data_IF_393744245325
#
_entry.id   IF_393744245325
#
_cell.length_a   1.000
_cell.length_b   1.000
_cell.length_c   1.000
_cell.angle_alpha   90.00
_cell.angle_beta   90.00
_cell.angle_gamma   90.00
#
_symmetry.space_group_name_H-M   'P 1'
#
loop_
_entity.id
_entity.type
_entity.pdbx_description
1 polymer ?
#
# COMPACT_ATOMS: atom_id res chain seq x y z
N UNK A 1 -7.09 -10.46 -17.63
CA UNK A 1 -7.55 -10.67 -16.20
C UNK A 1 -9.29 -10.76 -16.69
N UNK A 2 -9.66 -12.17 -16.14
CA UNK A 2 -11.42 -12.59 -16.86
C UNK A 2 -12.37 -12.30 -15.97
N UNK A 3 -13.34 -12.13 -16.39
CA UNK A 3 -14.82 -11.93 -15.10
C UNK A 3 -14.65 -12.95 -14.25
N UNK A 4 -14.86 -14.12 -14.65
CA UNK A 4 -14.53 -14.90 -13.80
C UNK A 4 -13.47 -15.13 -12.70
N UNK A 5 -12.04 -14.94 -13.01
CA UNK A 5 -11.40 -14.16 -12.06
C UNK A 5 -11.68 -13.62 -11.12
N UNK A 6 -12.27 -12.15 -11.81
CA UNK A 6 -12.96 -11.28 -10.46
C UNK A 6 -14.03 -11.76 -9.08
N UNK A 7 -14.82 -12.14 -10.35
CA UNK A 7 -16.09 -13.16 -9.48
C UNK A 7 -15.17 -13.98 -8.25
N UNK A 8 -14.51 -15.03 -8.42
CA UNK A 8 -13.93 -15.62 -7.60
C UNK A 8 -13.17 -14.85 -6.67
N UNK A 9 -12.28 -14.10 -7.01
CA UNK A 9 -11.55 -12.62 -6.02
C UNK A 9 -12.70 -12.06 -4.94
N UNK A 10 -13.62 -11.55 -5.77
CA UNK A 10 -14.42 -10.84 -4.66
C UNK A 10 -15.33 -12.62 -3.75
N UNK A 11 -16.17 -13.38 -4.28
CA UNK A 11 -16.52 -14.39 -3.22
C UNK A 11 -15.84 -15.05 -2.28
N UNK A 12 -14.30 -15.31 -2.48
CA UNK A 12 -13.26 -15.50 -1.60
C UNK A 12 -13.45 -14.77 -0.65
N UNK A 13 -13.33 -13.04 -0.84
CA UNK A 13 -13.04 -11.92 0.01
C UNK A 13 -14.71 -12.00 1.14
N UNK A 14 -15.75 -12.22 0.96
CA UNK A 14 -16.54 -12.75 1.73
C UNK A 14 -17.73 -12.02 1.22
N UNK A 15 -17.03 -11.34 -0.19
CA UNK A 15 -18.46 -10.03 -0.93
C UNK A 15 -19.24 -10.49 -2.05
N UNK A 16 -20.37 -9.97 -1.98
CA UNK A 16 -21.61 -9.84 -3.44
C UNK A 16 -20.94 -9.90 -4.52
N UNK A 17 -21.03 -10.92 -5.63
CA UNK A 17 -20.35 -10.68 -7.03
C UNK A 17 -21.35 -9.78 -7.64
N UNK A 18 -22.58 -9.88 -7.71
CA UNK A 18 -23.70 -9.39 -8.47
C UNK A 18 -22.99 -7.41 -7.62
N UNK A 19 -23.08 -6.96 -6.63
CA UNK A 19 -22.90 -6.08 -6.62
C UNK A 19 -21.70 -5.40 -6.88
N UNK A 20 -20.65 -6.56 -6.84
CA UNK A 20 -19.54 -6.19 -7.31
C UNK A 20 -19.28 -5.52 -8.96
N UNK A 21 -19.73 -6.80 -9.43
CA UNK A 21 -19.79 -6.43 -11.05
C UNK A 21 -20.82 -4.88 -11.49
N UNK A 22 -21.78 -4.36 -11.27
CA UNK A 22 -21.94 -3.25 -11.22
C UNK A 22 -20.57 -1.95 -11.41
N UNK A 23 -19.56 -1.99 -10.38
CA UNK A 23 -18.62 -1.08 -10.49
C UNK A 23 -17.55 -1.35 -11.12
N UNK A 24 -17.66 -2.56 -12.36
CA UNK A 24 -16.28 -2.82 -13.28
C UNK A 24 -16.51 -2.10 -14.19
N UNK A 25 -15.90 -0.94 -14.44
CA UNK A 25 -15.35 -0.48 -15.54
C UNK A 25 -15.72 0.92 -15.02
N UNK A 26 -16.37 1.32 -13.99
CA UNK A 26 -17.05 2.64 -13.61
C UNK A 26 -15.55 3.32 -13.31
N UNK A 27 -16.04 4.72 -13.71
CA UNK A 27 -14.67 5.74 -13.30
C UNK A 27 -14.70 6.49 -12.13
N UNK A 28 -13.57 6.95 -11.56
CA UNK A 28 -13.77 7.57 -10.00
C UNK A 28 -12.62 6.98 -9.53
N UNK A 29 -11.88 5.76 -9.79
CA UNK A 29 -10.58 5.47 -8.86
C UNK A 29 -9.10 6.34 -9.50
N UNK A 30 -9.47 6.95 -10.70
CA UNK A 30 -8.35 7.21 -11.61
C UNK A 30 -7.63 8.35 -10.96
N UNK A 31 -8.31 9.38 -9.95
CA UNK A 31 -7.78 10.40 -8.86
C UNK A 31 -7.17 9.74 -7.71
N UNK A 32 -7.84 8.65 -7.13
CA UNK A 32 -7.45 8.11 -6.07
C UNK A 32 -5.78 7.19 -6.49
N UNK A 33 -5.76 6.64 -7.44
CA UNK A 33 -4.50 6.24 -7.98
C UNK A 33 -3.31 7.07 -8.07
N UNK A 34 -3.93 8.39 -8.93
CA UNK A 34 -3.08 9.54 -9.31
C UNK A 34 -2.09 9.76 -7.80
N UNK A 35 -3.04 10.31 -6.73
CA UNK A 35 -2.42 10.41 -5.46
C UNK A 35 -1.52 9.39 -4.80
N UNK A 36 -2.16 8.36 -4.98
CA UNK A 36 -1.20 7.42 -5.08
C UNK A 36 0.08 7.05 -5.30
N UNK A 37 0.22 7.53 -6.53
CA UNK A 37 1.51 7.80 -7.46
C UNK A 37 2.35 8.79 -7.23
N UNK A 38 1.60 9.74 -7.09
CA UNK A 38 2.41 11.39 -6.57
C UNK A 38 2.93 11.05 -5.55
N UNK A 39 2.12 10.13 -4.15
CA UNK A 39 2.84 9.82 -2.98
C UNK A 39 3.97 9.27 -3.10
N UNK A 40 3.74 8.25 -3.65
CA UNK A 40 4.88 6.85 -4.23
C UNK A 40 6.65 7.99 -4.60
N UNK A 41 5.72 8.87 -5.19
CA UNK A 41 7.42 9.86 -6.14
C UNK A 41 7.86 11.39 -5.58
N UNK A 42 6.84 11.23 -4.88
CA UNK A 42 7.36 12.24 -3.22
C UNK A 42 8.21 11.82 -2.43
N UNK A 43 7.80 10.19 -1.98
CA UNK A 43 8.84 9.63 -1.50
C UNK A 43 10.17 9.45 -1.94
N UNK A 44 10.35 9.32 -3.30
CA UNK A 44 11.78 9.40 -4.26
C UNK A 44 11.44 7.46 -4.26
N UNK A 45 10.40 7.40 -4.20
CA UNK A 45 9.97 5.68 -4.97
C UNK A 45 8.98 5.78 -6.28
N UNK A 46 9.43 4.99 -7.18
CA UNK A 46 9.37 4.84 -8.85
C UNK A 46 8.10 3.59 -9.51
N UNK A 47 8.18 2.48 -8.32
CA UNK A 47 7.45 1.42 -8.83
C UNK A 47 6.75 0.65 -7.59
N UNK A 48 6.67 -0.67 -7.74
CA UNK A 48 6.12 -1.57 -6.78
C UNK A 48 6.77 -2.54 -6.52
N UNK A 49 6.21 -3.02 -5.62
CA UNK A 49 6.29 -3.05 -4.40
C UNK A 49 6.98 -1.72 -3.63
N UNK A 50 6.10 -0.69 -3.02
CA UNK A 50 7.36 0.49 -2.12
C UNK A 50 6.34 0.09 -0.96
N UNK A 51 7.35 0.19 -0.05
CA UNK A 51 7.17 0.80 1.37
C UNK A 51 7.59 2.02 2.06
N UNK A 52 6.95 3.00 2.58
CA UNK A 52 7.00 4.13 3.48
C UNK A 52 6.68 3.48 5.02
N UNK A 53 7.63 3.60 5.71
CA UNK A 53 7.52 4.27 7.41
C UNK A 53 7.68 5.26 7.49
N UNK A 54 6.44 6.03 8.47
CA UNK A 54 6.64 7.44 8.50
C UNK A 54 6.63 7.16 11.16
N UNK A 55 7.15 8.44 11.20
CA UNK A 55 6.96 7.90 12.25
C UNK A 55 5.20 8.89 12.76
N UNK A 56 5.23 9.66 14.08
CA UNK A 56 3.66 9.68 14.75
C UNK A 56 3.43 11.27 14.11
N UNK A 57 4.81 11.98 13.50
CA UNK A 57 4.60 13.31 13.23
C UNK A 57 4.57 13.44 11.65
N UNK A 58 4.00 12.08 11.11
CA UNK A 58 4.01 11.53 9.79
C UNK A 58 5.45 11.82 9.07
N UNK A 59 6.65 11.95 9.64
CA UNK A 59 7.95 12.11 9.17
C UNK A 59 8.38 11.03 8.75
N UNK A 60 8.85 10.88 7.31
CA UNK A 60 9.23 9.54 6.74
C UNK A 60 10.66 9.24 7.89
N UNK A 61 10.87 7.91 7.85
CA UNK A 61 11.85 7.35 8.71
C UNK A 61 12.51 6.18 8.03
N UNK A 62 11.51 5.66 6.71
CA UNK A 62 12.17 4.94 5.79
C UNK A 62 11.42 4.79 4.76
N UNK A 63 11.83 5.07 3.22
CA UNK A 63 11.39 4.74 2.11
C UNK A 63 12.32 3.57 1.30
N UNK A 64 11.85 2.35 0.58
CA UNK A 64 12.31 1.50 0.26
C UNK A 64 11.62 0.48 -0.76
N UNK A 65 12.20 0.49 -2.35
CA UNK A 65 11.30 0.05 -3.22
C UNK A 65 12.02 -1.72 -3.46
N UNK A 66 11.20 -2.83 -3.73
CA UNK A 66 11.52 -3.84 -3.43
C UNK A 66 11.07 -4.71 -2.85
N UNK A 67 10.30 -6.40 -2.47
CA UNK A 67 9.85 -6.72 -1.88
C UNK A 67 10.99 -7.62 -0.90
N UNK A 68 12.32 -7.39 -1.07
CA UNK A 68 13.34 -8.31 -0.72
C UNK A 68 13.86 -7.39 0.61
N UNK A 69 13.19 -6.60 1.07
CA UNK A 69 13.36 -5.79 2.21
C UNK A 69 12.41 -5.47 3.15
N UNK A 70 11.66 -6.06 3.28
CA UNK A 70 11.22 -6.10 4.75
C UNK A 70 11.91 -6.27 5.89
N UNK A 71 12.94 -7.18 5.92
CA UNK A 71 13.92 -6.81 7.06
C UNK A 71 13.94 -5.42 7.25
N UNK A 72 14.31 -5.03 6.22
CA UNK A 72 14.80 -3.13 6.89
C UNK A 72 13.71 -2.68 7.70
N UNK A 73 12.46 -2.97 6.89
CA UNK A 73 11.34 -2.23 7.66
C UNK A 73 11.14 -2.86 9.46
N UNK A 74 11.45 -3.67 9.21
CA UNK A 74 11.33 -4.35 10.87
C UNK A 74 12.61 -3.94 11.56
N UNK A 75 13.73 -3.59 11.22
CA UNK A 75 14.54 -2.99 11.64
C UNK A 75 14.36 -1.35 11.98
N UNK A 76 13.70 -0.54 11.02
CA UNK A 76 13.87 0.62 11.28
C UNK A 76 12.75 1.04 12.63
N UNK A 77 11.58 -0.27 12.86
CA UNK A 77 10.78 -0.15 13.50
C UNK A 77 10.89 -0.54 15.13
N UNK A 78 12.14 -1.71 15.55
CA UNK A 78 12.55 -1.96 16.22
C UNK A 78 13.58 -0.70 16.61
N UNK A 79 13.97 0.05 16.00
CA UNK A 79 15.17 1.26 16.09
C UNK A 79 13.89 2.19 16.75
N UNK A 80 12.98 2.47 16.28
CA UNK A 80 12.07 3.37 16.60
C UNK A 80 11.56 3.48 18.29
N UNK A 81 11.30 2.05 18.12
CA UNK A 81 10.82 1.37 19.91
C UNK A 81 11.46 1.56 20.36
N UNK A 82 12.89 1.19 20.58
CA UNK A 82 13.89 1.58 21.02
C UNK A 82 14.34 3.15 21.65
N UNK A 83 14.41 4.04 20.91
CA UNK A 83 14.32 5.52 20.80
C UNK A 83 13.76 5.84 21.12
N UNK A 84 12.34 5.61 21.84
CA UNK A 84 10.97 5.81 22.57
C UNK A 84 11.27 5.59 23.88
N UNK A 85 11.99 4.16 24.06
CA UNK A 85 12.49 3.70 25.36
C UNK A 85 13.24 4.47 26.00
N UNK A 86 14.08 5.14 25.76
CA UNK A 86 15.07 5.72 26.11
C UNK A 86 15.04 7.18 26.66
N UNK A 87 13.74 7.40 25.77
CA UNK A 87 13.97 9.04 26.07
C UNK A 87 12.37 9.53 27.20
#
# INVERSE_FOLDING_TARGET
NSERGLCKVVESAGLDWQAAAVHLGQPGWEQLLEDNRLAMYQAGLWGVPSFRLLDESGAQLLALWGQDRLWLVARAIQRQLRLREAG
#
